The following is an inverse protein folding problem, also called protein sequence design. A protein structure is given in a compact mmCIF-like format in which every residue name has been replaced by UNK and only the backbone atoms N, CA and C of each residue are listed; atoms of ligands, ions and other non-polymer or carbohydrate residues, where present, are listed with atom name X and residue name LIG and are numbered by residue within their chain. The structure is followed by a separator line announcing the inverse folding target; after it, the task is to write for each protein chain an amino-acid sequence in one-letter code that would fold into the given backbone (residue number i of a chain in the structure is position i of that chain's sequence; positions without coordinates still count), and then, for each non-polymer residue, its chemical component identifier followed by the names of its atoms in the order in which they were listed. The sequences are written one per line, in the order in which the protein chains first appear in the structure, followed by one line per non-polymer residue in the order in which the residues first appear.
data_IF_620579819559
#
_entry.id   IF_620579819559
#
_cell.length_a   1.000
_cell.length_b   1.000
_cell.length_c   1.000
_cell.angle_alpha   90.00
_cell.angle_beta   90.00
_cell.angle_gamma   90.00
#
_symmetry.space_group_name_H-M   'P 1'
#
loop_
_entity.id
_entity.type
_entity.pdbx_description
1 polymer ?
#
# COMPACT_ATOMS: atom_id res chain seq x y z
N UNK A 1 -0.07 15.08 69.82
CA UNK A 1 0.51 13.86 69.79
C UNK A 1 0.03 13.16 68.48
N UNK A 2 1.30 12.61 67.78
CA UNK A 2 0.87 12.06 66.46
C UNK A 2 0.86 12.09 65.38
N UNK A 3 0.87 12.16 63.80
CA UNK A 3 2.12 11.60 63.08
C UNK A 3 2.16 11.69 62.04
N UNK A 4 2.88 11.95 61.08
CA UNK A 4 3.29 11.32 60.01
C UNK A 4 2.30 11.92 58.40
N UNK A 5 2.97 12.78 57.91
CA UNK A 5 3.65 12.61 56.48
C UNK A 5 2.79 12.03 55.55
N UNK A 6 2.63 12.90 54.42
CA UNK A 6 3.26 13.01 53.29
C UNK A 6 4.09 11.89 52.49
N UNK A 7 4.00 11.92 51.41
CA UNK A 7 4.33 10.81 50.60
C UNK A 7 2.83 9.88 50.02
N UNK A 8 2.78 9.42 49.42
CA UNK A 8 3.32 9.57 47.98
C UNK A 8 2.34 9.89 46.59
N UNK A 9 2.89 10.45 45.13
CA UNK A 9 2.40 10.57 44.32
C UNK A 9 2.68 10.00 42.80
N UNK A 10 1.25 9.97 42.41
CA UNK A 10 1.04 8.94 41.10
C UNK A 10 2.15 8.69 40.98
N UNK A 11 1.50 7.23 40.46
CA UNK A 11 2.48 6.11 39.39
C UNK A 11 1.33 5.25 39.17
N UNK A 12 0.28 5.50 38.57
CA UNK A 12 -0.09 5.13 37.21
C UNK A 12 -0.69 5.86 36.00
N UNK A 13 0.29 6.20 34.99
CA UNK A 13 0.09 6.44 33.65
C UNK A 13 1.27 6.79 32.55
N UNK A 14 1.68 5.23 32.29
CA UNK A 14 2.23 4.78 31.03
C UNK A 14 1.84 3.67 30.12
N UNK A 15 0.58 3.55 29.94
CA UNK A 15 0.22 2.58 29.13
C UNK A 15 -1.14 3.11 28.26
N UNK A 16 -0.75 4.25 27.59
CA UNK A 16 -0.89 4.73 25.99
C UNK A 16 -0.41 5.28 25.01
N UNK A 17 0.60 4.46 24.47
CA UNK A 17 1.03 5.51 23.21
C UNK A 17 2.23 3.71 22.22
N UNK A 18 0.91 2.97 21.62
CA UNK A 18 0.73 2.26 20.72
C UNK A 18 -0.03 1.80 19.81
N UNK A 19 -1.16 2.65 19.40
CA UNK A 19 -1.76 2.56 18.47
C UNK A 19 -1.56 3.24 17.28
N UNK A 20 -0.79 4.15 17.03
CA UNK A 20 -0.41 4.70 15.88
C UNK A 20 0.74 4.08 15.07
N UNK A 21 0.84 3.04 14.99
CA UNK A 21 2.65 2.86 14.29
C UNK A 21 1.68 2.10 13.07
N UNK A 22 0.79 1.23 13.32
CA UNK A 22 0.56 0.10 12.47
C UNK A 22 0.32 0.89 10.89
N UNK A 23 0.11 2.22 10.35
CA UNK A 23 -0.43 2.67 9.88
C UNK A 23 0.98 3.29 8.94
N UNK A 24 1.96 4.05 9.33
CA UNK A 24 3.03 4.77 8.81
C UNK A 24 3.85 3.45 8.83
N UNK A 25 4.28 2.47 9.04
CA UNK A 25 5.21 1.25 8.43
C UNK A 25 4.70 0.93 7.63
N UNK A 26 3.21 0.74 7.13
CA UNK A 26 3.14 0.74 5.47
C UNK A 26 3.14 1.90 4.36
N UNK A 27 3.16 2.81 4.61
CA UNK A 27 3.52 3.75 3.82
C UNK A 27 5.05 3.97 3.39
N UNK A 28 5.49 3.43 4.38
CA UNK A 28 7.19 3.33 3.99
C UNK A 28 7.52 3.01 2.76
N UNK A 29 6.80 1.66 2.32
CA UNK A 29 6.69 1.03 1.40
C UNK A 29 6.96 1.33 0.26
N UNK A 30 5.97 2.19 0.30
CA UNK A 30 5.45 3.09 -1.42
C UNK A 30 6.23 4.41 -1.26
N UNK A 31 7.16 5.13 -0.39
CA UNK A 31 8.01 6.26 -0.14
C UNK A 31 9.04 6.25 -0.95
N UNK A 32 9.30 5.27 -1.42
CA UNK A 32 10.63 5.28 -1.91
C UNK A 32 10.69 4.03 -3.59
N UNK A 33 9.29 4.59 -4.65
CA UNK A 33 8.80 3.43 -5.67
C UNK A 33 10.08 3.60 -6.71
N UNK A 34 10.32 2.15 -7.10
CA UNK A 34 10.97 1.71 -8.58
C UNK A 34 10.52 1.54 -9.25
N UNK A 35 11.01 1.27 -10.83
CA UNK A 35 10.65 1.05 -11.88
C UNK A 35 10.62 -0.65 -11.60
N UNK A 36 9.90 -1.04 -11.82
CA UNK A 36 9.33 -2.79 -11.54
C UNK A 36 8.71 -3.13 -10.43
N UNK A 37 8.76 -2.41 -9.39
CA UNK A 37 7.78 -2.34 -8.25
C UNK A 37 6.63 -3.13 -8.77
N UNK A 38 5.98 -3.93 -7.76
CA UNK A 38 4.44 -4.49 -8.32
C UNK A 38 3.80 -4.04 -6.82
N UNK A 39 2.62 -4.00 -6.96
CA UNK A 39 1.36 -3.31 -6.01
C UNK A 39 0.62 -4.46 -6.26
N UNK A 40 0.14 -5.05 -4.75
CA UNK A 40 -1.55 -5.50 -4.94
C UNK A 40 -2.20 -4.33 -4.33
N UNK A 41 -3.63 -4.55 -5.53
CA UNK A 41 -4.20 -3.07 -5.22
C UNK A 41 -5.65 -3.03 -5.52
N UNK A 42 -6.60 -2.51 -5.06
CA UNK A 42 -8.17 -2.08 -5.88
C UNK A 42 -7.70 -1.34 -6.64
N UNK A 43 -7.89 -2.19 -8.15
CA UNK A 43 -7.66 -1.88 -9.34
C UNK A 43 -8.78 -0.88 -9.91
N UNK A 44 -9.84 -1.18 -9.49
CA UNK A 44 -11.22 -0.15 -9.48
C UNK A 44 -11.11 1.47 -8.92
N UNK A 45 -10.01 1.68 -8.37
CA UNK A 45 -9.52 2.97 -8.07
C UNK A 45 -8.76 3.77 -8.77
N UNK A 46 -8.13 2.94 -10.47
CA UNK A 46 -7.81 3.13 -10.91
C UNK A 46 -7.59 2.96 -12.22
N UNK A 47 -8.29 2.05 -12.90
CA UNK A 47 -8.70 1.59 -13.86
C UNK A 47 -10.82 1.22 -14.07
N UNK A 48 -11.43 1.45 -14.99
CA UNK A 48 -12.77 0.81 -15.24
C UNK A 48 -12.46 -0.28 -15.68
N UNK A 49 -13.27 -1.44 -14.05
CA UNK A 49 -13.12 -2.58 -14.66
C UNK A 49 -15.06 -3.16 -15.03
N UNK A 50 -15.09 -4.25 -15.72
CA UNK A 50 -16.28 -5.10 -16.13
C UNK A 50 -17.37 -5.00 -15.14
N UNK A 51 -17.60 -4.81 -13.83
CA UNK A 51 -18.73 -4.15 -13.22
C UNK A 51 -18.69 -2.51 -12.56
N UNK A 52 -19.32 -1.73 -13.03
CA UNK A 52 -19.18 -1.01 -11.85
C UNK A 52 -19.83 -0.49 -10.81
N UNK A 53 -19.04 -0.91 -9.64
CA UNK A 53 -19.01 -0.17 -8.16
C UNK A 53 -19.08 -1.63 -7.66
N UNK A 54 -18.22 -2.69 -8.50
CA UNK A 54 -17.86 -4.07 -7.65
C UNK A 54 -16.27 -3.29 -7.89
N UNK A 55 -15.70 -3.52 -6.43
CA UNK A 55 -14.19 -3.49 -6.30
C UNK A 55 -13.26 -4.66 -7.22
N UNK A 56 -12.61 -4.50 -8.39
CA UNK A 56 -11.76 -4.96 -8.85
C UNK A 56 -10.44 -5.31 -8.04
N UNK A 57 -9.93 -6.02 -7.79
CA UNK A 57 -8.29 -6.64 -6.97
C UNK A 57 -7.75 -6.59 -8.23
N UNK A 58 -6.55 -6.07 -8.02
CA UNK A 58 -5.27 -6.89 -9.16
C UNK A 58 -3.83 -6.23 -8.63
N UNK A 59 -3.24 -6.64 -9.69
CA UNK A 59 -1.41 -5.93 -9.63
C UNK A 59 -1.59 -4.71 -10.29
N UNK A 60 -1.09 -3.61 -9.41
CA UNK A 60 -0.02 -2.58 -10.73
C UNK A 60 1.69 -2.90 -10.70
N UNK A 61 2.04 -2.47 -11.48
CA UNK A 61 3.39 -2.46 -12.04
C UNK A 61 3.90 -1.14 -12.39
N UNK A 62 5.07 -0.31 -11.47
CA UNK A 62 5.58 0.81 -11.87
C UNK A 62 6.66 0.43 -13.09
N UNK A 63 6.21 1.31 -14.32
CA UNK A 63 6.78 1.54 -15.10
C UNK A 63 8.02 2.62 -15.21
N UNK A 64 7.56 3.71 -14.37
CA UNK A 64 8.29 5.07 -14.62
C UNK A 64 8.15 5.98 -13.09
N UNK A 65 9.30 6.32 -13.05
CA UNK A 65 9.36 7.06 -11.58
C UNK A 65 10.05 8.40 -11.97
N UNK A 66 9.51 9.80 -11.75
CA UNK A 66 10.00 11.10 -11.45
C UNK A 66 9.95 11.68 -10.01
N UNK A 67 10.81 12.86 -10.02
CA UNK A 67 10.58 13.36 -8.93
C UNK A 67 9.45 13.60 -7.92
N UNK A 68 8.25 13.77 -8.40
CA UNK A 68 6.75 13.95 -8.23
C UNK A 68 5.75 13.25 -8.25
N UNK A 69 5.99 11.94 -9.73
CA UNK A 69 5.50 11.76 -10.13
C UNK A 69 5.43 9.87 -10.23
N UNK A 70 4.54 9.29 -10.38
CA UNK A 70 5.46 7.45 -10.72
C UNK A 70 4.50 7.66 -11.96
N UNK A 71 4.56 6.59 -12.78
CA UNK A 71 3.74 6.16 -13.53
C UNK A 71 3.68 4.16 -13.45
N UNK A 72 2.08 3.87 -13.51
CA UNK A 72 1.79 2.59 -13.38
C UNK A 72 0.65 2.54 -14.29
N UNK A 73 0.68 0.86 -14.61
CA UNK A 73 0.05 0.38 -15.54
C UNK A 73 -1.06 -1.11 -14.54
N UNK A 74 -2.04 -1.42 -15.01
CA UNK A 74 -2.70 -2.52 -14.51
C UNK A 74 -2.25 -3.87 -14.89
N UNK A 75 -2.73 -4.77 -14.52
CA UNK A 75 -2.88 -6.28 -14.86
C UNK A 75 -4.28 -6.42 -15.58
N UNK A 76 -4.12 -6.85 -16.73
CA UNK A 76 -5.47 -6.76 -17.91
C UNK A 76 -6.54 -7.87 -17.18
N UNK A 77 -6.20 -8.34 -15.79
CA UNK A 77 -7.45 -8.90 -15.54
C UNK A 77 -7.21 -8.58 -14.02
N UNK A 78 -8.27 -8.89 -13.65
CA UNK A 78 -8.70 -8.94 -12.04
C UNK A 78 -9.57 -9.83 -11.33
N UNK A 79 -9.53 -10.04 -10.27
CA UNK A 79 -10.33 -10.79 -8.83
C UNK A 79 -10.82 -10.25 -8.54
N UNK A 80 -12.02 -11.11 -7.60
CA UNK A 80 -13.33 -10.35 -6.79
C UNK A 80 -12.45 -10.01 -5.41
N UNK A 81 -11.61 -10.74 -4.93
CA UNK A 81 -11.06 -10.48 -3.56
C UNK A 81 -9.41 -10.52 -3.91
N UNK A 82 -8.83 -9.96 -2.41
CA UNK A 82 -7.79 -9.15 -2.42
C UNK A 82 -7.01 -10.43 -1.77
N UNK A 83 -7.26 -11.55 -1.74
CA UNK A 83 -6.38 -12.75 -1.37
C UNK A 83 -5.72 -13.44 -2.39
N UNK A 84 -6.52 -13.15 -3.90
CA UNK A 84 -6.10 -13.63 -5.13
C UNK A 84 -4.98 -12.99 -5.50
N UNK A 85 -5.46 -11.39 -5.60
CA UNK A 85 -4.24 -10.69 -5.78
C UNK A 85 -2.72 -10.69 -4.79
N UNK A 86 -3.20 -11.15 -3.62
CA UNK A 86 -1.72 -11.30 -2.72
C UNK A 86 -0.87 -12.43 -2.80
N UNK A 87 -1.38 -13.32 -3.66
CA UNK A 87 -1.08 -14.60 -3.78
C UNK A 87 -0.51 -14.50 -5.20
N UNK A 88 -1.24 -14.35 -6.38
CA UNK A 88 -0.38 -13.50 -7.79
C UNK A 88 1.15 -12.61 -7.62
N UNK A 89 0.73 -11.77 -6.63
CA UNK A 89 2.16 -10.91 -5.94
C UNK A 89 2.79 -11.83 -5.38
N UNK A 90 2.81 -13.44 -4.56
CA UNK A 90 3.92 -14.00 -4.65
C UNK A 90 4.64 -15.05 -5.46
N UNK A 91 3.75 -15.06 -6.18
CA UNK A 91 4.24 -15.80 -7.35
C UNK A 91 5.02 -15.45 -8.66
N UNK A 92 5.11 -16.23 -9.67
CA UNK A 92 6.11 -15.97 -10.24
C UNK A 92 5.39 -14.83 -11.67
N UNK A 93 4.21 -14.70 -11.44
CA UNK A 93 3.66 -13.44 -12.37
C UNK A 93 3.61 -14.17 -14.18
N UNK A 94 3.60 -15.36 -14.09
CA UNK A 94 3.66 -15.79 -15.45
C UNK A 94 2.58 -15.64 -16.25
N UNK A 95 1.03 -15.57 -15.91
CA UNK A 95 0.12 -15.15 -16.16
C UNK A 95 -0.24 -13.67 -16.20
N UNK A 96 0.37 -12.81 -15.54
CA UNK A 96 0.14 -12.15 -15.82
C UNK A 96 0.25 -10.66 -17.10
N UNK A 97 -0.75 -10.07 -17.77
CA UNK A 97 -0.94 -9.77 -18.52
C UNK A 97 -0.74 -7.78 -18.20
N UNK A 98 0.18 -7.18 -18.57
CA UNK A 98 -0.50 -5.96 -18.43
C UNK A 98 -0.55 -4.70 -19.74
N UNK A 99 -1.71 -3.96 -18.94
CA UNK A 99 -1.91 -2.90 -19.89
C UNK A 99 -1.42 -2.11 -20.31
N UNK A 100 -0.12 -2.60 -20.98
CA UNK A 100 0.55 -1.21 -21.02
C UNK A 100 -0.02 0.36 -22.26
N UNK A 101 -1.21 -0.18 -22.57
CA UNK A 101 -1.83 1.14 -23.61
C UNK A 101 -2.19 2.15 -22.38
N UNK A 102 -3.09 1.78 -21.33
CA UNK A 102 -3.18 1.98 -20.53
C UNK A 102 -2.17 2.78 -19.46
N UNK A 103 -1.41 4.10 -19.58
CA UNK A 103 -0.74 4.25 -18.63
C UNK A 103 -1.10 5.38 -17.45
N UNK A 104 -0.95 5.12 -16.21
CA UNK A 104 -1.91 6.07 -15.09
C UNK A 104 -0.40 6.85 -14.19
N UNK A 105 -1.00 7.82 -14.27
CA UNK A 105 0.09 9.35 -13.67
C UNK A 105 -0.56 9.49 -12.11
N UNK A 106 0.37 8.76 -11.55
CA UNK A 106 -0.41 9.03 -9.83
C UNK A 106 0.96 9.62 -9.10
N UNK A 107 0.80 10.76 -8.68
CA UNK A 107 1.36 11.66 -7.55
C UNK A 107 2.27 10.47 -6.45
N UNK A 108 3.03 11.05 -5.90
CA UNK A 108 4.25 9.96 -5.15
C UNK A 108 3.61 10.05 -3.40
N UNK A 109 3.44 11.40 -3.22
CA UNK A 109 2.16 11.34 -2.27
C UNK A 109 1.35 10.96 -1.89
N UNK A 110 0.82 10.64 -2.86
CA UNK A 110 -1.05 10.31 -3.48
C UNK A 110 -0.71 8.08 -3.34
N UNK A 111 0.30 8.05 -3.85
CA UNK A 111 0.86 6.51 -3.71
C UNK A 111 0.82 5.92 -2.15
N UNK A 112 1.75 6.94 -1.71
CA UNK A 112 1.65 6.65 -0.11
C UNK A 112 0.46 6.63 0.59
N UNK A 113 -0.66 7.53 0.33
CA UNK A 113 -1.88 7.71 0.53
C UNK A 113 -2.22 6.17 0.14
N UNK A 114 -2.45 6.05 -0.74
CA UNK A 114 -3.32 4.98 -1.52
C UNK A 114 -2.84 3.79 -0.53
N UNK A 115 -1.98 3.55 -0.22
CA UNK A 115 -1.44 2.35 0.97
C UNK A 115 -1.90 2.38 2.23
N UNK A 116 -1.79 3.90 2.86
CA UNK A 116 -2.32 4.11 4.16
C UNK A 116 -3.97 3.77 3.87
N UNK A 117 -4.63 4.08 3.13
CA UNK A 117 -6.03 3.69 2.74
C UNK A 117 -6.45 2.05 2.31
N UNK A 118 -5.08 1.11 2.31
CA UNK A 118 -5.23 -0.16 2.02
C UNK A 118 -6.09 -0.08 0.50
N UNK A 119 -6.00 0.55 -0.49
CA UNK A 119 -6.30 0.66 -2.00
C UNK A 119 -5.22 0.05 -2.15
N UNK A 120 -4.06 0.26 -1.87
CA UNK A 120 -2.66 -0.50 -2.18
C UNK A 120 -2.44 -1.20 -0.64
N UNK A 121 -2.10 -2.42 -0.84
CA UNK A 121 -2.14 -3.40 0.38
C UNK A 121 -1.10 -4.59 0.26
N UNK A 122 -0.58 -4.56 -0.50
CA UNK A 122 0.75 -5.18 -0.32
C UNK A 122 2.00 -4.80 -1.57
N UNK A 123 2.93 -4.84 -1.41
CA UNK A 123 4.12 -4.07 -2.00
C UNK A 123 5.23 -5.29 -2.07
N UNK A 124 5.50 -5.96 -3.78
CA UNK A 124 6.73 -6.24 -3.64
C UNK A 124 7.76 -5.44 -4.98
N UNK A 125 8.96 -5.44 -4.09
CA UNK A 125 9.63 -3.92 -4.76
C UNK A 125 10.43 -5.23 -5.95
N UNK A 126 10.37 -4.68 -6.86
CA UNK A 126 10.96 -5.18 -7.79
C UNK A 126 12.45 -5.36 -7.39
N UNK A 127 13.55 -6.30 -8.30
CA UNK A 127 14.64 -6.32 -8.59
C UNK A 127 15.24 -4.92 -9.37
N UNK A 128 16.00 -4.08 -8.38
CA UNK A 128 16.45 -3.13 -9.19
C UNK A 128 17.11 -3.30 -10.59
N UNK A 129 16.69 -2.98 -11.44
CA UNK A 129 16.97 -3.25 -13.09
C UNK A 129 17.75 -1.94 -13.65
N UNK A 130 18.72 -1.99 -13.37
CA UNK A 130 19.62 -1.32 -14.15
C UNK A 130 19.65 -0.61 -15.82
#
# INVERSE_FOLDING_TARGET
MKKLAFLVLLLTSLSLLAACARGGDKAAETNDPKVGDLYAAVLSEFAEFQQPGEKAYGLLKVIKVEPDTVTVVTDSSAWDDEMSAKRELRGDLKEVVWDMDDEIVVARSELAEMHRKEIIFAVRHGDSAN
#
